data_IF_338080611714
#
_entry.id   IF_338080611714
#
_cell.length_a   1.000
_cell.length_b   1.000
_cell.length_c   1.000
_cell.angle_alpha   90.00
_cell.angle_beta   90.00
_cell.angle_gamma   90.00
#
_symmetry.space_group_name_H-M   'P 1'
#
loop_
_entity.id
_entity.type
_entity.pdbx_description
1 polymer ?
#
# COMPACT_ATOMS: atom_id res chain seq x y z
N UNK A 1 11.67 -7.52 10.50
CA UNK A 1 12.09 -6.46 11.53
C UNK A 1 11.75 -4.94 10.63
N UNK A 2 10.56 -5.09 10.66
CA UNK A 2 9.69 -3.89 9.94
C UNK A 2 8.94 -2.82 10.70
N UNK A 3 8.67 -3.49 12.01
CA UNK A 3 7.55 -2.49 13.14
C UNK A 3 8.39 -1.22 13.76
N UNK A 4 9.77 -1.20 14.27
CA UNK A 4 10.26 -0.33 15.19
C UNK A 4 10.19 0.61 14.11
N UNK A 5 10.90 1.08 13.05
CA UNK A 5 10.30 2.38 12.31
C UNK A 5 8.95 3.42 12.75
N UNK A 6 8.15 2.72 12.63
CA UNK A 6 6.76 2.87 12.18
C UNK A 6 6.57 3.37 14.12
N UNK A 7 6.96 3.24 14.89
CA UNK A 7 7.04 3.45 16.43
C UNK A 7 7.43 5.25 16.24
N UNK A 8 8.52 5.32 15.55
CA UNK A 8 9.40 6.94 15.43
C UNK A 8 8.76 7.48 14.29
N UNK A 9 7.59 7.39 13.73
CA UNK A 9 7.10 8.18 13.03
C UNK A 9 8.28 8.25 11.48
N UNK A 10 8.73 6.79 10.92
CA UNK A 10 9.58 6.86 10.06
C UNK A 10 8.94 6.16 8.76
N UNK A 11 9.30 6.06 7.59
CA UNK A 11 8.51 6.09 6.60
C UNK A 11 8.50 4.18 6.80
N UNK A 12 7.44 3.49 6.55
CA UNK A 12 7.23 2.08 6.65
C UNK A 12 6.78 1.90 5.11
N UNK A 13 8.17 0.85 4.84
CA UNK A 13 8.44 0.73 3.36
C UNK A 13 7.14 -0.40 3.26
N UNK A 14 6.87 -0.36 1.85
CA UNK A 14 5.22 -0.97 1.35
C UNK A 14 5.89 -2.77 1.44
N UNK A 15 4.77 -3.49 1.29
CA UNK A 15 5.26 -5.16 1.36
C UNK A 15 5.46 -5.80 0.45
N UNK A 16 6.71 -6.36 0.09
CA UNK A 16 6.93 -6.96 -0.84
C UNK A 16 5.29 -7.88 -1.45
N UNK A 17 5.08 -8.58 -0.54
CA UNK A 17 3.98 -10.31 -0.32
C UNK A 17 3.09 -9.28 0.15
N UNK A 18 1.76 -9.79 -0.40
CA UNK A 18 0.37 -9.09 -0.40
C UNK A 18 0.58 -9.41 0.53
N UNK A 19 0.33 -11.43 1.40
CA UNK A 19 -0.01 -11.91 1.97
C UNK A 19 0.63 -11.34 3.85
N UNK A 20 2.04 -11.09 3.35
CA UNK A 20 2.35 -10.31 4.89
C UNK A 20 1.27 -9.07 5.41
N UNK A 21 0.58 -8.16 4.30
CA UNK A 21 0.24 -6.87 4.83
C UNK A 21 -1.53 -7.41 5.51
N UNK A 22 -1.87 -8.79 5.57
CA UNK A 22 -3.07 -8.70 6.74
C UNK A 22 -2.44 -9.58 7.63
N UNK A 23 -0.91 -10.18 7.70
CA UNK A 23 -0.42 -10.47 8.71
C UNK A 23 0.16 -9.36 9.79
N UNK A 24 0.75 -8.62 9.17
CA UNK A 24 1.21 -6.85 9.91
C UNK A 24 0.18 -5.95 10.07
N UNK A 25 -1.07 -5.70 9.59
CA UNK A 25 -2.10 -5.27 9.97
C UNK A 25 -2.26 -6.02 11.13
N UNK A 26 -2.51 -7.50 11.36
CA UNK A 26 -3.38 -8.01 12.96
C UNK A 26 -2.00 -7.58 13.62
N UNK A 27 -1.00 -7.92 12.90
CA UNK A 27 -0.05 -7.55 14.56
C UNK A 27 0.29 -6.11 15.01
N UNK A 28 0.44 -5.12 14.10
CA UNK A 28 0.26 -3.88 14.31
C UNK A 28 -1.08 -3.87 14.97
N UNK A 29 -2.46 -3.94 14.99
CA UNK A 29 -3.78 -3.72 15.51
C UNK A 29 -3.51 -4.19 16.99
N UNK A 30 -2.39 -4.85 17.52
CA UNK A 30 -2.27 -6.01 18.63
C UNK A 30 -1.19 -4.99 19.43
N UNK A 31 -0.12 -4.69 18.72
CA UNK A 31 0.68 -4.10 19.44
C UNK A 31 0.53 -1.98 19.65
N UNK A 32 -0.49 -1.51 18.47
CA UNK A 32 -0.71 0.26 18.52
C UNK A 32 -2.02 -0.10 18.67
N UNK A 33 -2.91 1.04 19.24
CA UNK A 33 -3.80 1.59 18.84
C UNK A 33 -3.92 2.11 17.14
N UNK A 34 -5.51 1.33 16.85
CA UNK A 34 -6.14 1.07 15.63
C UNK A 34 -5.36 2.95 14.83
N UNK A 35 -5.49 3.55 15.68
CA UNK A 35 -5.01 5.03 15.46
C UNK A 35 -3.84 5.67 14.58
N UNK A 36 -3.04 4.83 14.69
CA UNK A 36 -2.04 4.54 14.55
C UNK A 36 -1.91 4.28 13.41
N UNK A 37 -2.51 3.09 12.53
CA UNK A 37 -2.34 2.27 11.56
C UNK A 37 -3.13 2.98 10.36
N UNK A 38 -4.82 3.97 11.17
CA UNK A 38 -5.60 4.42 10.23
C UNK A 38 -5.25 6.05 9.78
N UNK A 39 -4.29 6.42 11.08
CA UNK A 39 -3.63 7.90 10.71
C UNK A 39 -1.98 8.27 10.47
N UNK A 40 -1.16 6.85 10.27
CA UNK A 40 -0.31 7.18 9.63
C UNK A 40 0.52 6.24 8.61
N UNK A 41 -0.09 4.99 9.24
CA UNK A 41 0.72 4.01 8.16
C UNK A 41 -0.29 3.93 6.87
N UNK A 42 -1.50 4.21 6.66
CA UNK A 42 -2.05 3.95 5.59
C UNK A 42 -2.27 4.89 4.97
N UNK A 43 -1.83 6.24 5.26
CA UNK A 43 -1.87 7.53 4.53
C UNK A 43 0.13 7.24 4.13
N UNK A 44 0.54 6.83 4.72
CA UNK A 44 1.70 6.77 3.88
C UNK A 44 1.85 5.85 2.68
N UNK A 45 1.32 4.82 3.00
CA UNK A 45 1.42 3.57 1.97
C UNK A 45 0.37 4.10 0.82
N UNK A 46 -0.56 4.88 1.13
CA UNK A 46 -1.28 5.56 0.03
C UNK A 46 -0.36 6.27 -0.85
N UNK A 47 0.61 6.84 -0.28
CA UNK A 47 1.18 8.21 -1.24
C UNK A 47 2.69 7.05 -1.83
N UNK A 48 2.52 6.59 -1.07
CA UNK A 48 4.09 5.47 -2.01
C UNK A 48 3.25 4.73 -2.61
N UNK A 49 2.11 4.29 -3.13
CA UNK A 49 1.65 3.33 -4.12
C UNK A 49 1.26 4.36 -5.72
N UNK A 50 0.64 5.70 -4.66
CA UNK A 50 0.02 6.46 -5.80
C UNK A 50 1.77 6.91 -6.60
N UNK A 51 2.72 7.49 -5.89
CA UNK A 51 4.30 7.62 -6.58
C UNK A 51 4.72 6.81 -7.54
N UNK A 52 4.82 5.39 -6.76
CA UNK A 52 5.02 4.43 -7.52
C UNK A 52 3.87 4.06 -8.95
N UNK A 53 2.89 3.94 -8.72
CA UNK A 53 1.72 3.92 -9.69
C UNK A 53 2.03 4.95 -11.14
N UNK A 54 2.38 6.21 -10.46
CA UNK A 54 2.15 7.29 -11.46
C UNK A 54 3.85 7.25 -12.52
N UNK A 55 4.71 6.45 -11.17
CA UNK A 55 6.30 6.71 -12.40
C UNK A 55 6.63 5.47 -12.85
N UNK A 56 5.00 4.18 -13.48
CA UNK A 56 5.02 3.29 -14.47
C UNK A 56 4.93 3.88 -15.93
N UNK A 57 5.22 2.46 -16.89
CA UNK A 57 5.48 3.19 -18.04
C UNK A 57 4.01 2.80 -18.37
N UNK A 58 3.44 3.59 -19.51
CA UNK A 58 2.53 3.15 -19.92
C UNK A 58 2.52 2.27 -20.68
N UNK A 59 2.87 0.95 -20.66
CA UNK A 59 3.11 -0.07 -21.60
C UNK A 59 2.90 -1.50 -20.62
N UNK A 60 2.90 -2.39 -21.18
CA UNK A 60 2.51 -3.83 -20.78
C UNK A 60 3.66 -4.52 -19.80
N UNK A 61 4.71 -4.26 -19.85
CA UNK A 61 5.93 -3.89 -18.95
C UNK A 61 5.18 -4.15 -17.58
N UNK A 62 5.20 -2.84 -17.70
CA UNK A 62 4.39 -2.33 -16.26
C UNK A 62 3.35 -3.17 -15.52
N UNK A 63 2.52 -3.82 -16.38
CA UNK A 63 1.68 -4.15 -15.71
C UNK A 63 1.37 -5.38 -14.92
N UNK A 64 2.74 -6.25 -14.56
CA UNK A 64 3.00 -6.82 -13.07
C UNK A 64 3.54 -6.16 -12.02
N UNK A 65 3.91 -4.59 -12.15
CA UNK A 65 4.38 -3.86 -11.14
C UNK A 65 2.70 -3.04 -10.82
N UNK A 66 1.41 -2.69 -11.70
CA UNK A 66 0.63 -1.99 -11.10
C UNK A 66 -0.37 -3.33 -10.62
N UNK A 67 -0.06 -4.33 -10.67
CA UNK A 67 -1.38 -5.71 -9.99
C UNK A 67 -0.62 -5.69 -9.10
N UNK A 68 0.82 -5.47 -8.76
CA UNK A 68 1.08 -5.90 -7.26
C UNK A 68 0.82 -4.91 -6.44
N UNK A 69 0.55 -3.76 -6.74
CA UNK A 69 0.56 -2.31 -6.19
C UNK A 69 -1.03 -2.38 -5.63
N UNK A 70 -2.01 -2.83 -7.00
CA UNK A 70 -3.16 -2.84 -6.61
C UNK A 70 -3.96 -4.36 -5.18
N UNK A 71 -3.02 -5.29 -5.82
CA UNK A 71 -3.09 -6.38 -4.72
C UNK A 71 -2.77 -5.97 -3.41
N UNK A 72 -2.00 -4.79 -3.29
CA UNK A 72 -1.74 -4.77 -1.75
C UNK A 72 -2.86 -3.59 -1.41
N UNK A 73 -3.37 -2.60 -1.82
CA UNK A 73 -4.43 -1.93 -1.72
C UNK A 73 -5.82 -2.84 -1.24
N UNK A 74 -5.93 -4.28 -2.34
CA UNK A 74 -7.06 -4.90 -2.23
C UNK A 74 -6.85 -5.73 -0.75
N UNK A 75 -5.46 -5.98 -0.59
CA UNK A 75 -5.54 -6.86 0.86
C UNK A 75 -5.21 -6.12 2.15
N UNK A 76 -5.47 -4.42 2.17
CA UNK A 76 -5.86 -3.82 3.28
C UNK A 76 -7.50 -3.59 3.21
N UNK A 77 -7.22 -3.70 4.91
CA UNK A 77 -9.35 -3.59 5.21
C UNK A 77 -9.68 -2.28 4.86
N UNK A 78 -11.12 -2.76 4.68
CA UNK A 78 -12.37 -1.45 5.27
C UNK A 78 -11.68 -0.27 3.78
N UNK A 79 -11.38 -0.50 2.35
CA UNK A 79 -10.88 0.42 1.69
C UNK A 79 -10.14 1.36 1.88
N UNK A 80 -9.39 1.55 3.25
CA UNK A 80 -8.21 2.40 3.86
C UNK A 80 -7.57 3.15 2.95
N UNK A 81 -7.05 2.74 1.44
CA UNK A 81 -6.02 3.66 0.47
C UNK A 81 -7.05 3.58 -0.66
N UNK A 82 -8.36 4.78 -0.68
CA UNK A 82 -9.07 4.79 -1.65
C UNK A 82 -9.00 5.58 -2.53
N UNK A 83 -7.50 6.67 -2.73
CA UNK A 83 -6.88 7.34 -3.67
C UNK A 83 -5.96 6.22 -4.29
N UNK A 84 -5.07 5.78 -3.88
CA UNK A 84 -3.85 4.76 -4.22
C UNK A 84 -5.17 4.02 -4.97
N UNK A 85 -6.47 3.02 -4.50
CA UNK A 85 -7.03 2.38 -5.35
C UNK A 85 -7.35 2.90 -6.89
N UNK A 86 -7.81 4.30 -7.14
CA UNK A 86 -8.31 4.59 -8.04
C UNK A 86 -6.94 5.05 -9.14
N UNK A 87 -6.06 5.56 -8.95
CA UNK A 87 -5.16 5.90 -8.96
C UNK A 87 -4.06 4.90 -10.33
N UNK A 88 -4.13 3.31 -9.12
CA UNK A 88 -3.40 2.38 -9.86
C UNK A 88 -4.05 2.01 -10.64
N UNK A 89 -5.98 2.01 -10.80
CA UNK A 89 -6.85 1.36 -11.62
C UNK A 89 -6.70 2.07 -12.91
N UNK A 90 -6.86 3.55 -12.63
CA UNK A 90 -6.51 4.22 -13.80
C UNK A 90 -5.35 4.42 -14.34
N UNK A 91 -4.36 4.02 -13.59
CA UNK A 91 -2.53 3.57 -14.32
C UNK A 91 -2.94 2.14 -15.14
N UNK A 92 -3.70 1.24 -14.36
CA UNK A 92 -3.57 0.10 -15.11
C UNK A 92 -4.47 -0.03 -16.44
N UNK A 93 -5.47 0.55 -16.42
CA UNK A 93 -6.50 1.20 -17.49
C UNK A 93 -5.67 1.91 -19.07
N UNK A 94 -5.00 2.42 -18.98
CA UNK A 94 -4.40 3.36 -19.42
C UNK A 94 -3.34 2.12 -20.30
N UNK A 95 -2.88 1.52 -19.48
CA UNK A 95 -1.73 0.18 -20.40
C UNK A 95 -2.75 -0.93 -21.13
N UNK A 96 -4.12 -0.81 -21.00
CA UNK A 96 -4.90 -1.87 -21.35
C UNK A 96 -5.49 -1.53 -22.80
#
# INVERSE_FOLDING_TARGET
>A
VQVIPLVYGLFAPLPERWQRVSSLGRNLCRLFKSDLITGVVFPQWQRAIVEQALALDNDLSSFVEIFRLLTIVWSCPYGSMPVAKRVAVGVMADMV
#
